data_IF_905039255938
#
_entry.id   IF_905039255938
#
_cell.length_a   1.000
_cell.length_b   1.000
_cell.length_c   1.000
_cell.angle_alpha   90.00
_cell.angle_beta   90.00
_cell.angle_gamma   90.00
#
_symmetry.space_group_name_H-M   'P 1'
#
loop_
_entity.id
_entity.type
_entity.pdbx_description
1 polymer ?
#
# COMPACT_ATOMS: atom_id res chain seq x y z
N UNK A 1 -29.32 2.91 12.63
CA UNK A 1 -27.92 2.35 12.44
C UNK A 1 -27.57 1.95 11.41
N UNK A 2 -26.29 2.58 10.70
CA UNK A 2 -25.63 2.44 9.27
C UNK A 2 -24.67 1.19 9.79
N UNK A 3 -24.52 -0.19 8.95
CA UNK A 3 -23.71 -0.90 8.45
C UNK A 3 -22.23 -0.79 8.87
N UNK A 4 -21.21 -1.62 9.49
CA UNK A 4 -19.90 -0.83 8.88
C UNK A 4 -19.44 -1.11 7.75
N UNK A 5 -18.66 -0.31 7.07
CA UNK A 5 -18.37 -0.52 5.72
C UNK A 5 -17.53 -1.84 5.78
N UNK A 6 -17.79 -3.06 4.99
CA UNK A 6 -16.69 -4.10 4.82
C UNK A 6 -15.93 -3.84 3.07
N UNK A 7 -14.47 -3.93 3.41
CA UNK A 7 -13.68 -3.96 2.03
C UNK A 7 -13.99 -5.17 0.94
N UNK A 8 -14.17 -4.67 0.24
CA UNK A 8 -14.11 -5.74 -1.16
C UNK A 8 -13.21 -5.75 -2.01
N UNK A 9 -12.12 -4.74 -1.98
CA UNK A 9 -11.16 -4.47 -2.64
C UNK A 9 -10.10 -4.96 -2.06
N UNK A 10 -8.64 -5.17 -2.56
CA UNK A 10 -7.51 -4.97 -2.30
C UNK A 10 -6.64 -4.15 -3.02
N UNK A 11 -5.96 -3.33 -2.87
CA UNK A 11 -5.10 -2.51 -3.39
C UNK A 11 -3.51 -3.07 -3.15
N UNK A 12 -2.30 -3.61 -3.64
CA UNK A 12 -1.18 -4.29 -3.34
C UNK A 12 -0.11 -3.29 -3.97
N UNK A 13 0.69 -2.14 -3.49
CA UNK A 13 2.28 -1.80 -3.93
C UNK A 13 2.85 -2.21 -3.58
N UNK A 14 4.67 -2.60 -4.03
CA UNK A 14 5.82 -3.32 -4.06
C UNK A 14 6.36 -2.67 -4.41
N UNK A 15 7.35 -2.25 -3.90
CA UNK A 15 8.78 -1.36 -4.11
C UNK A 15 9.85 -2.18 -3.42
N UNK A 16 11.43 -2.14 -3.99
CA UNK A 16 12.51 -3.14 -3.26
C UNK A 16 13.63 -1.56 -3.21
N UNK A 17 14.33 -1.50 -1.80
CA UNK A 17 14.91 -0.42 -1.85
C UNK A 17 16.46 -1.68 -1.53
N UNK A 18 17.79 -1.04 -1.73
CA UNK A 18 19.14 -1.61 -0.96
C UNK A 18 18.81 -1.77 0.45
N UNK A 19 19.37 -3.18 0.91
CA UNK A 19 19.25 -3.53 2.32
C UNK A 19 19.37 -1.96 2.99
N UNK A 20 20.66 -1.50 2.79
CA UNK A 20 21.59 -0.60 3.61
C UNK A 20 20.49 0.39 3.65
N UNK A 21 19.43 0.90 3.34
CA UNK A 21 18.02 2.05 3.55
C UNK A 21 17.06 1.84 3.80
N UNK A 22 16.64 0.31 3.84
CA UNK A 22 15.69 -0.56 4.09
C UNK A 22 14.77 0.51 5.26
N UNK A 23 15.73 0.80 6.55
CA UNK A 23 15.26 0.93 8.23
C UNK A 23 14.87 2.52 7.55
N UNK A 24 15.70 3.06 6.95
CA UNK A 24 15.56 4.79 6.69
C UNK A 24 14.14 4.91 5.74
N UNK A 25 14.29 4.23 4.90
CA UNK A 25 12.97 3.81 4.15
C UNK A 25 11.53 3.24 4.83
N UNK A 26 11.88 2.25 5.44
CA UNK A 26 10.70 2.25 6.16
C UNK A 26 10.05 3.29 7.09
N UNK A 27 10.29 4.00 7.81
CA UNK A 27 10.42 5.03 8.68
C UNK A 27 9.47 6.59 7.61
N UNK A 28 10.26 6.45 6.37
CA UNK A 28 9.54 7.53 5.63
C UNK A 28 8.58 7.23 4.87
N UNK A 29 8.17 5.79 4.36
CA UNK A 29 7.40 5.44 4.24
C UNK A 29 6.17 5.59 4.95
N UNK A 30 6.31 5.17 6.11
CA UNK A 30 5.31 5.59 6.92
C UNK A 30 4.91 6.90 7.38
N UNK A 31 5.82 7.61 7.58
CA UNK A 31 5.01 9.12 8.01
C UNK A 31 4.83 9.44 6.28
N UNK A 32 5.12 9.48 5.84
CA UNK A 32 4.65 10.20 4.16
C UNK A 32 3.78 9.44 3.49
N UNK A 33 3.69 8.28 3.04
CA UNK A 33 2.98 7.38 2.57
C UNK A 33 1.42 6.82 3.20
N UNK A 34 2.07 6.15 4.36
CA UNK A 34 1.19 5.10 5.22
C UNK A 34 0.04 5.75 6.09
N UNK A 35 1.01 7.16 6.69
CA UNK A 35 -0.42 7.89 7.47
C UNK A 35 -1.67 8.76 7.21
N UNK A 36 -1.23 9.14 5.79
CA UNK A 36 -1.94 9.42 5.14
C UNK A 36 -3.43 8.78 4.58
N UNK A 37 -3.00 7.63 4.41
CA UNK A 37 -3.91 6.44 3.95
C UNK A 37 -4.87 6.29 5.04
N UNK A 38 -4.58 6.05 6.35
CA UNK A 38 -5.12 5.50 7.20
C UNK A 38 -6.49 6.35 7.70
N UNK A 39 -5.99 7.59 7.14
CA UNK A 39 -7.47 8.45 7.47
C UNK A 39 -8.31 8.00 6.18
N UNK A 40 -8.31 7.32 5.09
CA UNK A 40 -9.23 7.21 4.05
C UNK A 40 -9.21 5.35 3.50
N UNK A 41 -9.04 4.82 3.90
CA UNK A 41 -8.48 3.24 3.42
C UNK A 41 -9.57 2.50 4.92
N UNK A 42 -10.08 1.51 4.49
CA UNK A 42 -10.67 0.87 5.44
C UNK A 42 -9.93 0.15 6.26
N UNK A 43 -8.09 -0.22 6.06
CA UNK A 43 -7.47 -0.78 6.43
C UNK A 43 -6.56 -0.78 5.70
N UNK A 44 -5.11 -1.22 6.53
CA UNK A 44 -3.95 -1.00 6.00
C UNK A 44 -2.89 -1.97 6.53
N UNK A 45 -2.28 -2.47 5.71
CA UNK A 45 -1.11 -3.46 6.00
C UNK A 45 0.27 -3.35 5.67
N UNK A 46 1.48 -3.20 6.25
CA UNK A 46 2.60 -2.98 5.62
C UNK A 46 3.48 -4.54 6.00
N UNK A 47 4.33 -4.62 5.10
CA UNK A 47 5.00 -5.99 4.75
C UNK A 47 6.79 -5.44 4.38
N UNK A 48 7.09 -6.03 4.84
CA UNK A 48 9.12 -6.02 4.69
C UNK A 48 9.73 -7.76 4.70
N UNK A 49 10.13 -7.76 3.65
CA UNK A 49 10.95 -8.42 3.32
C UNK A 49 12.66 -8.41 3.32
N UNK A 50 13.39 -8.81 4.09
CA UNK A 50 14.78 -8.55 4.08
C UNK A 50 15.08 -9.84 3.11
N UNK A 51 16.20 -9.60 2.30
CA UNK A 51 17.14 -10.42 1.95
C UNK A 51 18.87 -9.93 1.67
N UNK A 52 19.57 -10.33 0.96
CA UNK A 52 20.85 -10.20 1.65
C UNK A 52 21.45 -8.68 0.95
N UNK A 53 21.28 -8.38 -0.20
CA UNK A 53 21.42 -7.39 -1.02
C UNK A 53 19.97 -6.09 -0.85
N UNK A 54 18.47 -6.42 -0.81
CA UNK A 54 17.58 -5.66 -0.85
C UNK A 54 16.40 -5.82 0.08
N UNK A 55 15.67 -5.17 0.88
CA UNK A 55 14.56 -5.30 1.28
C UNK A 55 12.94 -4.93 0.12
N UNK A 56 12.67 -5.84 0.42
CA UNK A 56 11.03 -5.56 -0.63
C UNK A 56 9.77 -5.33 0.54
N UNK A 57 9.27 -4.31 0.42
CA UNK A 57 8.32 -3.58 0.90
C UNK A 57 7.23 -3.45 -0.01
N UNK A 58 6.18 -4.25 1.08
CA UNK A 58 4.24 -4.19 0.60
C UNK A 58 3.56 -3.31 1.18
N UNK A 59 2.20 -2.81 0.73
CA UNK A 59 1.44 -1.80 1.12
C UNK A 59 -0.03 -2.78 0.73
N UNK A 60 -0.46 -3.23 1.75
CA UNK A 60 -1.94 -3.76 1.08
C UNK A 60 -2.90 -2.63 1.92
N UNK A 61 -3.88 -1.77 1.03
CA UNK A 61 -5.09 -0.88 1.27
C UNK A 61 -5.95 -1.78 1.02
N UNK A 62 -7.12 -1.57 1.69
CA UNK A 62 -8.44 -2.08 1.81
C UNK A 62 -9.31 -1.18 1.42
N UNK A 63 -10.65 -1.20 0.65
CA UNK A 63 -11.22 -0.42 -0.04
C UNK A 63 -12.81 -0.89 -0.23
N UNK A 64 -13.85 -0.11 0.35
CA UNK A 64 -15.24 -0.86 0.24
C UNK A 64 -15.55 -0.92 -1.39
N UNK A 65 -14.82 -0.59 -2.29
CA UNK A 65 -15.31 -0.47 -3.57
C UNK A 65 -14.33 0.43 -4.71
N UNK A 66 -14.37 -0.19 -6.12
CA UNK A 66 -13.48 1.17 -7.05
C UNK A 66 -13.90 2.27 -6.58
N UNK A 67 -14.97 3.11 -6.30
CA UNK A 67 -15.03 4.17 -6.63
C UNK A 67 -14.57 4.85 -5.10
N UNK A 68 -14.48 4.23 -4.14
CA UNK A 68 -14.05 5.00 -2.71
C UNK A 68 -12.60 4.92 -2.96
N UNK A 69 -11.48 3.80 -3.57
CA UNK A 69 -10.27 3.75 -4.09
C UNK A 69 -10.45 4.69 -5.11
N UNK A 70 -10.85 5.52 -6.44
CA UNK A 70 -11.16 5.93 -7.10
C UNK A 70 -10.76 7.67 -6.65
N UNK A 71 -11.39 7.91 -5.05
CA UNK A 71 -11.48 9.10 -4.69
C UNK A 71 -9.90 9.69 -4.13
N UNK A 72 -9.08 8.14 -4.42
CA UNK A 72 -7.50 8.46 -3.49
C UNK A 72 -6.83 8.19 -4.58
N UNK A 73 -6.86 7.25 -5.50
CA UNK A 73 -5.87 7.55 -6.82
C UNK A 73 -6.46 8.33 -7.80
N UNK A 74 -7.99 8.43 -7.95
CA UNK A 74 -7.88 9.35 -9.28
C UNK A 74 -8.69 8.40 -10.26
N UNK A 75 -9.27 8.97 -11.70
CA UNK A 75 -9.84 7.27 -12.58
C UNK A 75 -9.23 6.71 -13.13
N UNK A 76 -7.93 6.05 -13.06
CA UNK A 76 -7.14 4.72 -13.15
C UNK A 76 -6.69 4.34 -11.81
N UNK A 77 -7.54 3.52 -11.26
CA UNK A 77 -6.90 3.09 -9.85
C UNK A 77 -5.67 2.31 -10.22
N UNK A 78 -5.13 1.76 -10.76
CA UNK A 78 -4.10 0.87 -10.68
C UNK A 78 -2.63 2.18 -11.03
N UNK A 79 -3.20 3.48 -11.15
CA UNK A 79 -1.73 4.36 -10.90
C UNK A 79 -1.61 4.60 -9.63
N UNK A 80 0.21 4.61 -9.86
CA UNK A 80 0.52 4.84 -8.75
C UNK A 80 1.40 6.23 -8.52
N UNK A 81 1.02 6.39 -7.16
CA UNK A 81 1.48 7.84 -6.96
C UNK A 81 2.58 7.75 -6.05
N UNK A 82 3.88 7.88 -6.73
CA UNK A 82 5.25 8.23 -6.33
C UNK A 82 5.20 8.63 -5.08
N UNK A 83 5.86 8.37 -4.04
CA UNK A 83 6.13 9.69 -3.11
C UNK A 83 7.71 10.34 -3.42
N UNK A 84 7.82 11.55 -3.21
CA UNK A 84 8.78 12.51 -3.51
C UNK A 84 9.82 11.90 -3.38
N UNK A 85 10.40 11.16 -2.74
CA UNK A 85 11.71 10.81 -2.28
C UNK A 85 12.17 9.29 -2.48
N UNK A 86 10.66 8.68 -3.42
CA UNK A 86 11.03 7.28 -3.61
C UNK A 86 11.80 6.72 -4.68
N UNK A 87 11.89 8.13 -5.82
CA UNK A 87 13.35 8.02 -6.68
C UNK A 87 14.59 7.67 -5.70
N UNK A 88 14.93 8.21 -4.65
CA UNK A 88 16.49 8.33 -4.27
C UNK A 88 16.24 6.90 -3.33
N UNK A 89 15.16 6.13 -3.17
CA UNK A 89 15.19 4.93 -2.13
C UNK A 89 15.25 3.49 -2.91
N UNK A 90 13.88 3.77 -3.57
CA UNK A 90 13.86 2.68 -4.37
C UNK A 90 14.59 2.25 -6.05
N UNK A 91 15.56 1.22 -5.59
CA UNK A 91 16.04 -0.10 -7.06
C UNK A 91 15.45 0.31 -8.25
N UNK A 92 14.01 0.31 -8.26
CA UNK A 92 13.63 0.86 -9.38
C UNK A 92 11.96 0.89 -9.32
N UNK A 93 11.27 2.62 -9.53
CA UNK A 93 10.15 2.83 -9.42
C UNK A 93 8.88 1.39 -10.27
N UNK A 94 7.95 0.86 -9.19
CA UNK A 94 7.05 0.68 -9.32
C UNK A 94 6.30 0.78 -10.54
N UNK A 95 5.43 0.49 -11.99
CA UNK A 95 5.08 1.01 -12.80
C UNK A 95 3.60 0.56 -12.35
N UNK A 96 2.80 0.17 -11.34
CA UNK A 96 1.62 0.00 -11.34
C UNK A 96 1.13 -0.77 -9.91
N UNK A 97 0.26 -0.52 -9.83
CA UNK A 97 -0.43 -1.43 -8.70
C UNK A 97 -1.48 -2.63 -8.37
N UNK A 98 -1.59 -3.87 -7.75
CA UNK A 98 -2.48 -4.31 -7.98
C UNK A 98 -3.47 -4.67 -7.76
N UNK A 99 -4.72 -4.46 -7.97
CA UNK A 99 -6.37 -4.27 -7.31
C UNK A 99 -6.56 -5.90 -7.64
N UNK A 100 -7.29 -6.25 -6.59
CA UNK A 100 -7.48 -7.53 -6.35
C UNK A 100 -9.13 -7.55 -5.39
N UNK A 101 -9.76 -8.48 -6.27
CA UNK A 101 -11.11 -8.92 -5.72
C UNK A 101 -11.25 -9.69 -4.17
N UNK A 102 -11.54 -8.80 -2.50
CA UNK A 102 -11.66 -9.77 -1.77
C UNK A 102 -12.80 -10.55 -1.60
N UNK A 103 -12.74 -11.99 -1.58
CA UNK A 103 -13.63 -13.20 -1.65
C UNK A 103 -13.75 -13.61 -0.34
N UNK A 104 -12.81 -13.64 0.45
CA UNK A 104 -12.86 -14.59 2.01
C UNK A 104 -12.14 -13.71 3.28
N UNK A 105 -12.62 -13.61 4.15
CA UNK A 105 -11.53 -13.10 5.36
C UNK A 105 -12.50 -13.34 6.51
N UNK A 106 -10.84 -14.40 6.78
CA UNK A 106 -11.11 -15.34 8.63
C UNK A 106 -10.24 -14.88 9.28
N UNK A 107 -10.51 -14.82 10.64
CA UNK A 107 -9.31 -14.72 11.86
C UNK A 107 -9.33 -13.46 12.43
N UNK A 108 -8.79 -13.44 13.69
CA UNK A 108 -8.49 -12.18 14.18
C UNK A 108 -8.26 -11.11 13.88
N UNK A 109 -7.73 -11.09 12.61
CA UNK A 109 -7.30 -10.05 11.47
C UNK A 109 -8.11 -9.27 10.69
N UNK A 110 -9.41 -9.49 11.44
CA UNK A 110 -10.31 -9.14 10.11
C UNK A 110 -10.55 -7.15 10.70
#
# INVERSE_FOLDING_TARGET
>A
MTSPKRPTIARIWRGRTTRERADEYEIYNYEVGIRPLLAIALGVQTFREDRADESEFMTISYWEDVAAMSRFTGSDPTRIHHLPRDPEFLIELPQAVQILRLLTSHGAMG
#
